data_IF_691989562727
#
_entry.id   IF_691989562727
#
_cell.length_a   1.000
_cell.length_b   1.000
_cell.length_c   1.000
_cell.angle_alpha   90.00
_cell.angle_beta   90.00
_cell.angle_gamma   90.00
#
_symmetry.space_group_name_H-M   'P 1'
#
loop_
_entity.id
_entity.type
_entity.pdbx_description
1 polymer ?
#
# COMPACT_ATOMS: atom_id res chain seq x y z
N UNK A 1 11.60 20.43 4.49
CA UNK A 1 12.18 19.05 3.65
C UNK A 1 10.95 19.20 2.58
N UNK A 2 11.33 18.83 1.38
CA UNK A 2 10.66 18.97 0.25
C UNK A 2 9.63 17.66 -0.43
N UNK A 3 10.17 16.37 0.39
CA UNK A 3 9.96 15.07 0.16
C UNK A 3 7.99 15.10 0.81
N UNK A 4 8.02 15.57 2.15
CA UNK A 4 6.84 15.32 2.55
C UNK A 4 5.29 15.91 1.90
N UNK A 5 6.31 17.53 0.76
CA UNK A 5 4.85 17.79 0.29
C UNK A 5 4.69 17.52 -1.26
N UNK A 6 5.71 16.56 -1.81
CA UNK A 6 5.87 16.61 -2.94
C UNK A 6 4.88 14.88 -2.49
N UNK A 7 5.19 14.19 -2.02
CA UNK A 7 4.35 13.01 -1.57
C UNK A 7 3.06 12.86 -1.39
N UNK A 8 2.38 14.34 -0.24
CA UNK A 8 1.11 14.60 -0.39
C UNK A 8 0.39 14.83 -2.06
N UNK A 9 1.38 15.63 -2.33
CA UNK A 9 0.78 15.86 -4.23
C UNK A 9 0.18 15.24 -5.06
N UNK A 10 1.82 14.21 -5.03
CA UNK A 10 1.64 12.76 -5.58
C UNK A 10 0.80 11.92 -5.06
N UNK A 11 0.66 12.03 -3.97
CA UNK A 11 -0.68 10.71 -3.57
C UNK A 11 -2.01 11.64 -4.15
N UNK A 12 -2.50 13.07 -3.88
CA UNK A 12 -4.07 13.50 -3.85
C UNK A 12 -3.69 13.36 -5.62
N UNK A 13 -2.69 13.75 -6.65
CA UNK A 13 -3.36 13.59 -7.91
C UNK A 13 -3.19 12.23 -8.71
N UNK A 14 -3.23 11.13 -7.82
CA UNK A 14 -3.30 9.78 -8.35
C UNK A 14 -4.22 9.07 -7.63
N UNK A 15 -4.20 8.86 -6.28
CA UNK A 15 -5.32 8.46 -5.59
C UNK A 15 -5.71 9.02 -4.43
N UNK A 16 -6.68 10.20 -4.97
CA UNK A 16 -7.54 10.85 -3.86
C UNK A 16 -8.08 10.31 -2.98
N UNK A 17 -9.01 9.22 -3.73
CA UNK A 17 -9.45 7.92 -2.37
C UNK A 17 -8.48 7.04 -1.42
N UNK A 18 -7.08 7.33 -1.61
CA UNK A 18 -6.51 6.10 -0.42
C UNK A 18 -5.56 7.25 0.34
N UNK A 19 -5.74 8.58 0.11
CA UNK A 19 -5.21 9.59 0.63
C UNK A 19 -4.84 9.25 2.36
N UNK A 20 -5.74 9.10 2.88
CA UNK A 20 -6.21 9.00 4.47
C UNK A 20 -5.25 7.30 5.09
N UNK A 21 -5.39 6.18 4.02
CA UNK A 21 -4.84 5.42 4.06
C UNK A 21 -2.83 4.89 3.97
N UNK A 22 -2.42 6.29 3.37
CA UNK A 22 -1.17 6.21 3.28
C UNK A 22 -0.57 6.89 4.23
N UNK A 23 1.01 6.78 4.55
CA UNK A 23 2.13 7.35 6.00
C UNK A 23 1.43 8.74 5.82
N UNK A 24 1.05 9.56 7.10
CA UNK A 24 0.90 10.72 7.16
C UNK A 24 2.51 11.11 8.40
N UNK A 25 3.45 11.13 7.42
CA UNK A 25 4.69 11.98 8.30
C UNK A 25 4.26 13.17 8.90
N UNK A 26 3.52 13.92 8.31
CA UNK A 26 3.09 15.53 8.76
C UNK A 26 2.59 15.28 10.67
N UNK A 27 1.64 14.07 10.79
CA UNK A 27 1.56 13.92 11.63
C UNK A 27 2.22 13.23 12.48
N UNK A 28 2.81 11.67 11.98
CA UNK A 28 4.28 11.94 12.99
C UNK A 28 5.05 12.42 13.12
N UNK A 29 5.18 13.45 12.84
CA UNK A 29 6.33 14.20 12.81
C UNK A 29 5.79 15.36 14.10
N UNK A 30 4.48 15.84 13.69
CA UNK A 30 4.08 16.41 14.81
C UNK A 30 3.47 16.29 16.55
N UNK A 31 3.38 14.83 16.24
CA UNK A 31 2.94 13.75 17.71
C UNK A 31 4.49 13.66 18.35
N UNK A 32 5.97 13.49 17.43
CA UNK A 32 6.91 12.93 18.04
C UNK A 32 7.27 14.73 18.51
N UNK A 33 7.30 15.81 18.06
CA UNK A 33 7.23 16.90 18.50
C UNK A 33 6.85 17.41 19.83
N UNK A 34 5.84 16.80 20.36
CA UNK A 34 4.79 16.87 21.56
C UNK A 34 5.16 15.60 22.41
N UNK A 35 5.97 15.10 21.92
CA UNK A 35 6.44 14.20 22.98
C UNK A 35 7.66 14.40 23.93
N UNK A 36 7.88 13.98 25.47
CA UNK A 36 8.69 14.37 26.38
C UNK A 36 10.43 13.27 25.80
N UNK A 37 11.52 14.28 25.67
CA UNK A 37 12.73 14.14 24.95
C UNK A 37 12.97 12.62 25.72
N UNK A 38 12.67 12.18 27.21
CA UNK A 38 12.73 11.03 27.91
C UNK A 38 12.41 9.73 26.91
N UNK A 39 10.98 9.98 26.01
CA UNK A 39 9.69 9.03 25.86
C UNK A 39 9.71 8.87 24.41
N UNK A 40 10.28 10.26 23.14
CA UNK A 40 10.53 9.89 21.79
C UNK A 40 10.49 8.63 21.26
N UNK A 41 12.11 8.00 22.17
CA UNK A 41 12.05 6.69 21.26
C UNK A 41 10.95 5.82 20.86
N UNK A 42 10.48 5.47 22.45
CA UNK A 42 9.35 4.57 22.35
C UNK A 42 7.96 5.16 21.75
N UNK A 43 7.68 6.23 22.07
CA UNK A 43 6.57 6.95 21.30
C UNK A 43 6.81 6.78 20.01
N UNK A 44 7.70 6.89 19.29
CA UNK A 44 7.73 7.46 18.29
C UNK A 44 8.05 5.70 17.15
N UNK A 45 8.51 5.02 17.87
CA UNK A 45 8.55 3.51 17.42
C UNK A 45 6.82 2.83 17.51
N UNK A 46 6.14 3.10 18.66
CA UNK A 46 5.09 3.41 18.67
C UNK A 46 3.86 3.83 17.42
N UNK A 47 4.33 4.88 17.24
CA UNK A 47 3.47 5.63 15.99
C UNK A 47 3.58 5.21 15.04
N UNK A 48 4.86 4.91 14.80
CA UNK A 48 5.39 4.33 13.11
C UNK A 48 4.88 3.16 12.58
N UNK A 49 4.58 2.64 14.51
CA UNK A 49 4.19 0.51 13.93
C UNK A 49 2.50 1.15 13.88
N UNK A 50 1.85 2.23 14.18
CA UNK A 50 0.70 1.92 14.13
C UNK A 50 0.17 2.46 12.16
N UNK A 51 0.90 3.55 11.81
CA UNK A 51 1.12 3.65 10.78
C UNK A 51 1.14 2.11 9.57
N UNK A 52 2.17 1.36 9.98
CA UNK A 52 2.68 -0.03 9.34
C UNK A 52 1.75 -0.96 9.32
N UNK A 53 0.72 -0.67 10.52
CA UNK A 53 0.14 -2.09 10.43
C UNK A 53 -1.60 -1.25 9.82
N UNK A 54 -1.81 -0.21 9.97
CA UNK A 54 -2.77 0.75 9.06
C UNK A 54 -2.73 -0.04 7.58
N UNK A 55 -1.13 0.92 6.82
CA UNK A 55 -0.91 0.42 5.35
C UNK A 55 -0.95 -1.20 5.08
N UNK A 56 -0.57 -2.02 6.02
CA UNK A 56 -0.55 -3.31 5.72
C UNK A 56 -1.99 -3.58 5.30
N UNK A 57 -2.66 -3.28 6.50
CA UNK A 57 -4.49 -4.38 6.42
C UNK A 57 -5.12 -3.40 5.27
N UNK A 58 -4.95 -2.12 4.89
CA UNK A 58 -5.15 -1.74 3.41
C UNK A 58 -4.74 -2.60 2.45
N UNK A 59 -3.60 -2.61 2.33
CA UNK A 59 -2.92 -3.62 1.26
C UNK A 59 -3.19 -4.95 1.00
N UNK A 60 -3.31 -5.35 2.49
CA UNK A 60 -3.94 -7.11 2.56
C UNK A 60 -5.67 -7.19 1.91
N UNK A 61 -6.17 -6.35 2.39
CA UNK A 61 -7.60 -6.39 2.00
C UNK A 61 -7.66 -5.74 0.71
N UNK A 62 -7.04 -4.94 -0.09
CA UNK A 62 -6.69 -4.23 -1.62
C UNK A 62 -6.55 -5.44 -2.51
N UNK A 63 -5.42 -6.67 -1.63
CA UNK A 63 -5.19 -7.86 -2.52
C UNK A 63 -5.93 -9.08 -2.22
N UNK A 64 -6.78 -9.34 -1.46
CA UNK A 64 -8.01 -9.96 -1.58
C UNK A 64 -9.18 -9.74 -2.43
N UNK A 65 -9.56 -8.41 -2.39
CA UNK A 65 -10.34 -7.69 -3.41
C UNK A 65 -10.04 -7.95 -4.74
N UNK A 66 -8.72 -7.76 -5.21
CA UNK A 66 -7.98 -8.23 -6.67
C UNK A 66 -8.09 -9.73 -6.80
N UNK A 67 -7.84 -10.39 -5.82
CA UNK A 67 -7.71 -11.80 -5.89
C UNK A 67 -9.25 -12.30 -6.35
N UNK A 68 -10.04 -11.90 -5.85
CA UNK A 68 -11.38 -12.27 -5.82
C UNK A 68 -12.15 -11.77 -7.35
N UNK A 69 -11.62 -10.49 -7.83
CA UNK A 69 -11.85 -9.72 -8.83
C UNK A 69 -11.06 -10.66 -10.40
N UNK A 70 -10.31 -11.09 -10.29
CA UNK A 70 -9.68 -11.65 -11.07
C UNK A 70 -9.80 -13.13 -11.35
N UNK A 71 -10.30 -13.61 -10.05
CA UNK A 71 -11.19 -15.08 -10.38
C UNK A 71 -12.57 -14.96 -11.16
N UNK A 72 -13.27 -13.75 -10.93
CA UNK A 72 -14.67 -13.62 -11.66
C UNK A 72 -14.38 -13.26 -12.79
N UNK A 73 -13.54 -12.01 -13.43
CA UNK A 73 -13.07 -12.12 -14.31
C UNK A 73 -12.53 -13.56 -15.60
N UNK A 74 -11.76 -14.00 -14.79
CA UNK A 74 -11.04 -15.44 -15.24
C UNK A 74 -12.69 -16.52 -16.20
N UNK A 75 -13.77 -16.52 -14.41
CA UNK A 75 -14.98 -17.02 -15.25
C UNK A 75 -15.26 -16.25 -16.06
N UNK A 76 -15.39 -14.93 -16.52
CA UNK A 76 -16.53 -14.20 -17.40
C UNK A 76 -15.94 -14.40 -18.82
N UNK A 77 -14.26 -14.62 -18.99
CA UNK A 77 -13.76 -14.87 -20.01
C UNK A 77 -14.51 -16.36 -20.68
N UNK A 78 -14.06 -17.14 -19.67
CA UNK A 78 -14.59 -18.70 -19.88
C UNK A 78 -15.94 -19.05 -20.15
N UNK A 79 -16.74 -18.40 -19.87
CA UNK A 79 -18.27 -18.15 -20.64
C UNK A 79 -18.48 -17.38 -21.71
N UNK A 80 -17.79 -16.52 -22.35
CA UNK A 80 -17.44 -15.87 -23.55
C UNK A 80 -18.14 -16.49 -24.68
N UNK A 81 -19.44 -16.20 -25.23
CA UNK A 81 -19.98 -17.15 -26.26
C UNK A 81 -20.22 -15.90 -27.49
N UNK A 82 -19.88 -14.62 -26.88
CA UNK A 82 -20.31 -13.49 -28.38
C UNK A 82 -19.18 -12.77 -28.48
N UNK A 83 -19.13 -11.66 -29.44
CA UNK A 83 -18.40 -10.85 -29.81
C UNK A 83 -18.65 -9.28 -28.89
N UNK A 84 -19.87 -8.74 -28.63
CA UNK A 84 -20.24 -7.67 -27.60
C UNK A 84 -19.82 -7.54 -25.89
N UNK A 85 -20.25 -9.35 -25.67
CA UNK A 85 -19.39 -9.27 -24.18
C UNK A 85 -17.82 -9.25 -24.35
N UNK A 86 -16.98 -9.61 -25.13
CA UNK A 86 -15.77 -10.28 -25.37
C UNK A 86 -15.21 -8.49 -24.93
N UNK A 87 -16.13 -7.03 -25.69
CA UNK A 87 -15.49 -5.85 -25.76
C UNK A 87 -15.73 -5.46 -24.49
N UNK A 88 -16.82 -5.75 -23.49
CA UNK A 88 -16.95 -5.58 -21.85
C UNK A 88 -16.15 -6.11 -20.97
N UNK A 89 -16.09 -7.63 -21.28
CA UNK A 89 -14.98 -7.86 -20.28
C UNK A 89 -13.48 -7.32 -21.04
N UNK A 90 -12.93 -6.83 -22.16
CA UNK A 90 -11.62 -6.24 -22.10
C UNK A 90 -11.54 -5.01 -21.23
N UNK A 91 -12.88 -4.17 -21.56
CA UNK A 91 -12.55 -2.67 -20.83
C UNK A 91 -12.58 -3.22 -19.46
N UNK A 92 -13.28 -4.25 -18.64
CA UNK A 92 -13.52 -4.07 -17.27
C UNK A 92 -11.80 -4.52 -16.65
N UNK A 93 -11.30 -5.58 -17.78
CA UNK A 93 -9.74 -6.28 -17.36
C UNK A 93 -8.70 -4.70 -17.23
N UNK A 94 -9.00 -4.02 -18.74
CA UNK A 94 -8.18 -2.62 -18.45
C UNK A 94 -8.53 -2.18 -17.31
N UNK A 95 -9.81 -1.60 -16.65
CA UNK A 95 -10.13 -1.43 -15.57
C UNK A 95 -9.48 -1.48 -13.83
N UNK A 96 -9.44 -3.21 -14.48
CA UNK A 96 -9.25 -4.17 -13.31
C UNK A 96 -7.36 -3.70 -13.59
N UNK A 97 -7.00 -3.91 -14.05
CA UNK A 97 -5.27 -3.56 -14.43
C UNK A 97 -4.96 -1.87 -13.46
N UNK A 98 -5.79 -1.16 -14.31
CA UNK A 98 -5.95 0.37 -13.70
C UNK A 98 -5.78 0.71 -12.23
N UNK A 99 -6.83 -0.03 -11.68
CA UNK A 99 -6.48 -0.13 -10.09
C UNK A 99 -5.19 -1.56 -9.48
N UNK A 100 -5.09 -2.41 -10.12
CA UNK A 100 -3.79 -2.77 -9.57
C UNK A 100 -2.18 -1.80 -9.86
N UNK A 101 -2.38 -0.75 -10.81
CA UNK A 101 -1.19 -0.06 -10.76
C UNK A 101 -1.53 0.94 -10.04
N UNK A 102 -2.73 1.19 -9.26
CA UNK A 102 -2.71 2.36 -7.89
C UNK A 102 -2.32 1.83 -7.17
N UNK A 103 -2.82 0.70 -6.94
CA UNK A 103 -2.13 -0.19 -5.62
C UNK A 103 -0.54 -0.45 -5.40
N UNK A 104 0.21 -0.65 -7.11
CA UNK A 104 1.39 -0.79 -6.86
C UNK A 104 2.41 0.63 -6.32
N UNK A 105 1.34 1.52 -7.15
CA UNK A 105 2.00 2.80 -6.52
C UNK A 105 1.52 3.71 -5.49
N UNK A 106 0.82 2.97 -4.64
CA UNK A 106 0.43 3.45 -3.46
C UNK A 106 1.76 2.38 -2.05
N UNK A 107 1.55 1.18 -2.64
CA UNK A 107 2.97 0.47 -2.30
C UNK A 107 3.93 0.79 -2.01
N UNK A 108 4.61 1.67 -3.36
CA UNK A 108 5.86 2.17 -3.72
C UNK A 108 5.72 4.09 -2.89
N UNK A 109 4.72 4.58 -2.68
CA UNK A 109 4.79 5.88 -2.10
C UNK A 109 5.58 5.63 -0.96
N UNK A 110 4.08 4.77 0.11
CA UNK A 110 4.49 4.40 1.35
C UNK A 110 5.75 3.83 2.25
N UNK A 111 6.58 2.65 0.66
CA UNK A 111 7.51 2.36 0.96
C UNK A 111 9.01 3.44 0.81
N UNK A 112 9.21 4.19 0.07
CA UNK A 112 9.52 5.57 -0.26
C UNK A 112 9.71 6.63 0.88
N UNK A 113 8.72 6.56 1.59
CA UNK A 113 8.13 7.52 2.87
C UNK A 113 8.68 6.80 3.90
N UNK A 114 8.45 5.23 4.07
CA UNK A 114 9.37 4.92 5.41
C UNK A 114 10.73 4.74 5.27
N UNK A 115 11.41 4.85 4.00
CA UNK A 115 12.86 5.18 3.77
C UNK A 115 13.55 6.68 3.70
N UNK A 116 12.28 7.49 3.77
CA UNK A 116 12.81 9.01 3.42
C UNK A 116 12.73 9.38 5.04
N UNK A 117 12.05 8.04 6.19
CA UNK A 117 11.68 9.00 7.62
C UNK A 117 13.03 8.75 8.34
N UNK A 118 13.83 9.23 9.40
CA UNK A 118 14.45 9.17 10.41
C UNK A 118 14.10 8.03 10.58
N UNK A 119 13.55 6.77 10.51
CA UNK A 119 13.61 5.59 11.01
C UNK A 119 14.29 4.15 10.06
N UNK A 120 15.24 4.28 9.46
CA UNK A 120 16.06 3.60 8.93
C UNK A 120 17.46 2.54 9.36
N UNK A 121 16.89 3.03 10.79
CA UNK A 121 17.42 2.36 11.93
C UNK A 121 16.57 0.90 12.31
N UNK A 122 15.14 1.24 12.05
CA UNK A 122 14.12 0.13 12.84
C UNK A 122 13.68 -0.83 12.22
N UNK A 123 13.83 -0.10 10.84
CA UNK A 123 13.18 -0.94 9.67
C UNK A 123 13.86 -2.04 9.21
N UNK A 124 15.15 -2.67 9.39
CA UNK A 124 15.78 -3.77 9.51
C UNK A 124 15.00 -5.00 10.55
N UNK A 125 14.36 -4.85 11.16
CA UNK A 125 13.72 -5.38 12.44
C UNK A 125 12.45 -6.21 12.04
N UNK A 126 11.43 -5.28 11.17
CA UNK A 126 10.01 -5.66 10.78
C UNK A 126 10.25 -6.01 9.16
N UNK A 127 11.33 -5.42 8.64
CA UNK A 127 10.99 -5.80 6.91
C UNK A 127 11.36 -7.53 7.19
N UNK A 128 12.34 -8.01 7.54
CA UNK A 128 12.87 -9.88 7.82
C UNK A 128 11.24 -10.24 7.91
N UNK A 129 10.48 -9.99 8.83
CA UNK A 129 9.47 -10.92 8.91
C UNK A 129 8.44 -10.84 7.62
N UNK A 130 7.92 -9.72 6.80
CA UNK A 130 7.67 -9.75 5.60
C UNK A 130 8.05 -10.44 4.36
N UNK A 131 9.98 -10.37 4.35
CA UNK A 131 10.26 -11.57 3.42
C UNK A 131 9.92 -13.12 2.95
N UNK A 132 10.25 -13.21 4.45
CA UNK A 132 9.99 -14.92 5.15
C UNK A 132 8.77 -15.15 4.42
N UNK A 133 7.33 -14.09 5.17
CA UNK A 133 6.20 -14.71 3.90
C UNK A 133 5.91 -14.41 3.04
N UNK A 134 6.39 -13.90 2.31
CA UNK A 134 6.33 -13.94 0.60
C UNK A 134 7.66 -15.18 -0.11
N UNK A 135 8.44 -15.58 0.97
CA UNK A 135 9.34 -16.44 0.40
C UNK A 135 9.20 -18.21 0.68
N UNK A 136 7.95 -17.95 1.62
CA UNK A 136 7.41 -19.07 1.77
C UNK A 136 6.45 -19.13 0.19
N UNK A 137 5.56 -18.51 0.05
CA UNK A 137 4.54 -19.06 -1.34
C UNK A 137 5.59 -19.20 -2.57
N UNK A 138 6.92 -19.25 -2.19
CA UNK A 138 7.63 -18.99 -3.88
C UNK A 138 8.35 -20.89 -4.11
N UNK A 139 7.73 -21.48 -2.61
CA UNK A 139 8.53 -22.93 -2.72
C UNK A 139 7.32 -23.85 -3.30
N UNK A 140 5.75 -23.43 -3.19
CA UNK A 140 4.79 -24.52 -3.33
C UNK A 140 4.10 -23.78 -4.97
N UNK A 141 4.67 -23.51 -5.67
CA UNK A 141 4.58 -23.23 -6.99
C UNK A 141 5.22 -23.55 -7.47
#
# INVERSE_FOLDING_TARGET
MKFGKEFRIKISDIMPEWEHECMSYKDLKKQLNLMDPGSRDEGFKRLLQNELVKMNDFFSNKEEEYKNRLQELKREVADLDSGEEATQVTVDLLQFHNQLVLLLRYYELNFDGIHSSPCNKLLKCTMLSYSTKYQYIKQDS
#
